data_IF_894969065316
#
_entry.id   IF_894969065316
#
_cell.length_a   1.000
_cell.length_b   1.000
_cell.length_c   1.000
_cell.angle_alpha   90.00
_cell.angle_beta   90.00
_cell.angle_gamma   90.00
#
_symmetry.space_group_name_H-M   'P 1'
#
loop_
_entity.id
_entity.type
_entity.pdbx_description
1 polymer ?
#
# COMPACT_ATOMS: atom_id res chain seq x y z
N UNK A 1 -38.86 -36.09 -18.31
CA UNK A 1 -37.28 -36.05 -18.33
C UNK A 1 -36.56 -34.73 -18.24
N UNK A 2 -36.41 -34.50 -17.15
CA UNK A 2 -35.59 -32.70 -17.34
C UNK A 2 -34.16 -33.14 -17.70
N UNK A 3 -34.06 -32.31 -18.47
CA UNK A 3 -32.52 -31.82 -18.99
C UNK A 3 -31.45 -31.21 -17.39
N UNK A 4 -31.42 -31.75 -16.56
CA UNK A 4 -30.57 -31.20 -15.18
C UNK A 4 -28.92 -30.45 -16.23
N UNK A 5 -28.91 -29.02 -15.58
CA UNK A 5 -28.07 -28.23 -16.28
C UNK A 5 -26.87 -28.67 -15.16
N UNK A 6 -25.72 -28.78 -15.93
CA UNK A 6 -24.43 -28.88 -15.19
C UNK A 6 -24.28 -27.48 -14.13
N UNK A 7 -23.95 -27.50 -12.91
CA UNK A 7 -23.31 -26.17 -11.94
C UNK A 7 -22.34 -25.16 -12.73
N UNK A 8 -22.54 -24.17 -13.02
CA UNK A 8 -21.05 -23.56 -13.26
C UNK A 8 -20.78 -23.81 -12.63
N UNK A 9 -19.07 -24.21 -13.04
CA UNK A 9 -18.08 -24.59 -12.01
C UNK A 9 -17.42 -22.64 -12.38
N UNK A 10 -17.25 -22.28 -10.83
CA UNK A 10 -16.63 -21.38 -10.48
C UNK A 10 -14.90 -21.13 -11.25
N UNK A 11 -14.99 -19.95 -12.05
CA UNK A 11 -14.16 -19.70 -12.68
C UNK A 11 -12.78 -20.00 -11.94
N UNK A 12 -11.50 -20.53 -12.17
CA UNK A 12 -10.29 -19.91 -11.01
C UNK A 12 -10.38 -18.63 -10.95
N UNK A 13 -9.94 -18.20 -9.52
CA UNK A 13 -9.76 -17.23 -8.98
C UNK A 13 -8.01 -16.95 -9.30
N UNK A 14 -7.26 -16.37 -10.02
CA UNK A 14 -6.40 -15.82 -10.48
C UNK A 14 -5.94 -15.07 -9.50
N UNK A 15 -4.75 -14.99 -8.73
CA UNK A 15 -3.91 -14.68 -7.40
C UNK A 15 -3.51 -13.31 -8.37
N UNK A 16 -4.30 -12.33 -7.58
CA UNK A 16 -3.83 -10.48 -7.31
C UNK A 16 -2.67 -10.64 -8.26
N UNK A 17 -2.20 -9.64 -9.17
CA UNK A 17 -0.85 -9.09 -9.54
C UNK A 17 -1.04 -7.54 -8.95
N UNK A 18 0.03 -6.68 -9.09
CA UNK A 18 0.44 -5.93 -8.58
C UNK A 18 0.56 -5.04 -10.39
N UNK A 19 -0.57 -3.89 -10.17
CA UNK A 19 -1.25 -3.46 -11.48
C UNK A 19 0.06 -1.64 -11.48
N UNK A 20 -0.17 -1.35 -10.69
CA UNK A 20 0.35 -0.12 -10.53
C UNK A 20 1.22 0.37 -8.48
N UNK A 21 2.40 1.05 -8.79
CA UNK A 21 3.49 1.55 -7.62
C UNK A 21 3.19 2.92 -8.05
N UNK A 22 3.14 4.15 -6.47
CA UNK A 22 3.19 5.45 -6.31
C UNK A 22 4.14 5.52 -5.16
N UNK A 23 5.04 5.44 -5.23
CA UNK A 23 5.77 6.68 -4.00
C UNK A 23 5.68 8.00 -3.62
N UNK A 24 5.30 8.48 -2.73
CA UNK A 24 4.82 10.09 -1.85
C UNK A 24 5.84 10.07 -0.73
N UNK A 25 6.93 11.00 -1.62
CA UNK A 25 7.54 11.39 0.26
C UNK A 25 6.25 12.36 0.53
N UNK A 26 6.10 12.46 1.79
CA UNK A 26 5.20 13.38 2.85
C UNK A 26 6.29 13.50 4.06
N UNK A 27 5.89 14.73 4.59
CA UNK A 27 6.55 15.84 5.59
C UNK A 27 5.54 15.41 6.44
N UNK A 28 5.36 15.50 7.51
CA UNK A 28 5.46 15.61 9.00
C UNK A 28 5.60 16.75 10.18
N UNK A 29 5.22 17.80 10.77
CA UNK A 29 5.53 18.43 11.78
C UNK A 29 6.16 17.42 13.24
N UNK A 30 7.07 17.71 13.91
CA UNK A 30 7.96 17.11 14.73
C UNK A 30 8.00 17.85 15.87
N UNK A 31 8.27 17.57 17.15
CA UNK A 31 8.46 18.84 18.27
C UNK A 31 10.42 18.61 18.05
N UNK A 32 10.84 19.99 18.85
CA UNK A 32 12.16 19.56 19.34
C UNK A 32 13.27 18.92 19.80
N UNK A 33 12.49 17.88 19.99
CA UNK A 33 13.28 16.11 20.62
C UNK A 33 14.58 16.14 20.96
N UNK A 34 15.26 16.33 21.77
CA UNK A 34 16.53 16.32 21.96
C UNK A 34 17.28 14.55 21.68
N UNK A 35 18.62 14.92 21.08
CA UNK A 35 19.25 13.16 21.29
C UNK A 35 20.58 13.43 21.05
N UNK A 36 21.75 12.42 21.24
CA UNK A 36 23.01 12.45 21.06
C UNK A 36 23.04 13.03 19.57
N UNK A 37 22.48 13.15 18.71
CA UNK A 37 22.70 13.49 17.71
C UNK A 37 22.13 15.04 17.27
N UNK A 38 21.77 15.58 18.01
CA UNK A 38 21.30 16.90 18.45
C UNK A 38 19.86 17.35 18.99
N UNK A 39 19.47 18.15 17.88
CA UNK A 39 17.35 18.48 18.13
C UNK A 39 17.06 18.07 16.82
N UNK A 40 15.70 17.32 17.14
CA UNK A 40 14.73 17.20 15.97
C UNK A 40 14.76 18.50 15.20
N UNK A 41 14.34 18.80 13.35
CA UNK A 41 14.33 19.02 12.46
C UNK A 41 12.95 19.68 12.97
N UNK A 42 12.00 20.74 13.13
CA UNK A 42 10.61 20.62 12.36
C UNK A 42 10.12 19.83 11.63
N UNK A 43 10.31 18.97 10.82
CA UNK A 43 9.34 17.86 10.30
C UNK A 43 10.18 16.86 9.83
N UNK A 44 9.86 16.00 9.94
CA UNK A 44 10.19 14.71 9.39
C UNK A 44 9.60 14.09 8.38
N UNK A 45 9.90 13.41 7.98
CA UNK A 45 9.74 12.77 6.53
C UNK A 45 9.87 11.52 6.58
N UNK A 46 8.98 10.87 5.70
CA UNK A 46 8.47 9.46 5.41
C UNK A 46 8.17 9.24 4.00
N UNK A 47 8.26 8.09 3.55
CA UNK A 47 7.69 7.69 2.29
C UNK A 47 6.61 6.86 2.11
N UNK A 48 5.08 6.92 1.58
CA UNK A 48 4.14 5.84 1.31
C UNK A 48 4.33 5.57 0.26
N UNK A 49 4.16 4.10 0.67
CA UNK A 49 3.93 3.61 -1.04
C UNK A 49 2.65 3.00 -1.04
N UNK A 50 2.20 3.50 -2.15
CA UNK A 50 0.93 2.82 -2.70
C UNK A 50 0.43 1.63 -3.63
N UNK A 51 0.39 0.64 -3.36
CA UNK A 51 0.26 -0.52 -4.98
C UNK A 51 -1.39 -0.37 -5.34
N UNK A 52 -1.43 -0.61 -6.01
CA UNK A 52 -2.99 -1.57 -6.78
C UNK A 52 -2.80 -2.35 -7.76
N UNK A 53 -3.84 -3.45 -7.25
CA UNK A 53 -3.62 -5.07 -7.59
C UNK A 53 -4.34 -4.92 -8.58
N UNK A 54 -4.63 -6.39 -9.75
CA UNK A 54 -5.48 -6.79 -10.97
C UNK A 54 -7.09 -6.53 -10.54
N UNK A 55 -7.31 -6.74 -9.19
CA UNK A 55 -8.91 -6.56 -8.44
C UNK A 55 -8.81 -5.54 -8.26
N UNK A 56 -8.37 -4.09 -8.09
CA UNK A 56 -8.63 -3.25 -8.00
C UNK A 56 -8.47 -2.58 -6.28
N UNK A 57 -7.84 -3.85 -5.66
CA UNK A 57 -7.66 -3.28 -3.98
C UNK A 57 -6.46 -2.18 -4.11
N UNK A 58 -6.62 -1.46 -3.01
CA UNK A 58 -5.39 -0.69 -2.87
C UNK A 58 -4.37 -1.20 -1.54
N UNK A 59 -3.19 -1.78 -1.62
CA UNK A 59 -2.09 -1.49 -0.50
C UNK A 59 -1.60 -0.31 -0.27
N UNK A 60 -0.84 -0.34 1.50
CA UNK A 60 -0.19 0.86 1.31
C UNK A 60 0.87 0.37 2.29
N UNK A 61 2.07 1.14 2.25
CA UNK A 61 3.29 1.09 3.27
C UNK A 61 3.75 2.16 3.32
N UNK A 62 4.49 2.15 4.61
CA UNK A 62 5.30 3.18 5.05
C UNK A 62 6.42 3.17 5.81
N UNK A 63 7.87 3.91 5.43
CA UNK A 63 8.88 3.64 6.01
C UNK A 63 9.52 4.88 6.12
N UNK A 64 10.81 4.93 6.84
CA UNK A 64 11.59 6.59 6.60
C UNK A 64 11.78 7.57 5.33
N UNK A 65 11.67 8.33 6.03
CA UNK A 65 12.29 9.39 4.58
C UNK A 65 13.99 9.79 4.61
N UNK A 66 13.73 10.33 3.21
CA UNK A 66 16.15 10.40 3.23
C UNK A 66 15.97 11.58 4.37
#
# INVERSE_FOLDING_TARGET
MTPTQPGAAAAPRETPRVTRLRVIPIAGRDGMLLNLSGAHAPFFTRNLVILTDSDGRTGVGEVPGG
#
